data_IF_479494508678
#
_entry.id   IF_479494508678
#
_cell.length_a   1.000
_cell.length_b   1.000
_cell.length_c   1.000
_cell.angle_alpha   90.00
_cell.angle_beta   90.00
_cell.angle_gamma   90.00
#
_symmetry.space_group_name_H-M   'P 1'
#
loop_
_entity.id
_entity.type
_entity.pdbx_description
1 polymer ?
#
# COMPACT_ATOMS: atom_id res chain seq x y z
N UNK A 1 25.32 11.66 -17.37
CA UNK A 1 25.28 10.59 -15.80
C UNK A 1 26.17 11.34 -14.65
N UNK A 2 27.56 11.72 -14.99
CA UNK A 2 28.69 12.20 -14.30
C UNK A 2 28.02 13.65 -13.53
N UNK A 3 27.60 14.52 -14.25
CA UNK A 3 26.77 15.43 -13.88
C UNK A 3 25.68 15.52 -12.87
N UNK A 4 24.75 14.29 -13.13
CA UNK A 4 23.58 14.22 -12.16
C UNK A 4 24.45 13.40 -10.89
N UNK A 5 25.58 13.02 -11.33
CA UNK A 5 25.92 12.37 -9.76
C UNK A 5 26.87 13.47 -9.07
N UNK A 6 27.32 14.54 -9.91
CA UNK A 6 28.37 15.25 -8.95
C UNK A 6 27.00 16.30 -8.31
N UNK A 7 25.89 16.91 -8.84
CA UNK A 7 24.81 17.66 -8.17
C UNK A 7 23.67 16.59 -6.95
N UNK A 8 23.91 15.13 -7.61
CA UNK A 8 23.25 14.42 -6.02
C UNK A 8 24.08 14.45 -4.87
N UNK A 9 25.21 14.41 -5.06
CA UNK A 9 26.45 14.33 -4.25
C UNK A 9 26.26 15.46 -3.40
N UNK A 10 26.41 16.65 -4.11
CA UNK A 10 26.41 18.24 -3.84
C UNK A 10 24.70 18.43 -2.98
N UNK A 11 23.90 17.76 -3.16
CA UNK A 11 22.42 17.82 -2.08
C UNK A 11 23.05 17.83 -0.84
N UNK A 12 22.27 19.12 0.11
CA UNK A 12 22.03 19.08 1.03
C UNK A 12 20.88 19.32 1.84
N UNK A 13 20.56 18.84 2.19
CA UNK A 13 18.93 19.57 3.04
C UNK A 13 18.76 20.05 4.52
N UNK A 14 18.22 20.78 4.65
CA UNK A 14 17.63 21.57 6.03
C UNK A 14 16.43 20.31 6.85
N UNK A 15 16.64 20.25 8.21
CA UNK A 15 15.92 19.39 8.88
C UNK A 15 15.53 20.18 10.47
N UNK A 16 14.78 19.48 10.97
CA UNK A 16 14.27 19.71 12.11
C UNK A 16 14.62 18.92 13.54
N UNK A 17 15.94 18.89 14.81
CA UNK A 17 16.16 17.57 14.99
C UNK A 17 14.95 17.19 16.17
N UNK A 18 15.07 15.97 16.85
CA UNK A 18 14.23 15.96 18.23
C UNK A 18 13.98 16.89 19.44
N UNK A 19 14.99 17.98 19.10
CA UNK A 19 14.95 19.13 19.90
C UNK A 19 14.69 20.32 19.26
N UNK A 20 14.03 20.32 18.18
CA UNK A 20 13.66 21.13 17.33
C UNK A 20 14.21 22.47 16.72
N UNK A 21 15.83 21.81 16.77
CA UNK A 21 17.03 22.79 16.18
C UNK A 21 17.33 22.30 14.92
N UNK A 22 17.37 23.26 13.88
CA UNK A 22 17.73 23.42 12.72
C UNK A 22 18.84 22.59 12.65
N UNK A 23 19.16 21.50 11.51
CA UNK A 23 20.57 21.22 11.04
C UNK A 23 20.05 21.27 9.82
N UNK A 24 21.47 20.51 8.98
CA UNK A 24 21.39 20.31 7.93
C UNK A 24 21.96 19.05 7.68
N UNK A 25 21.31 18.21 6.86
CA UNK A 25 22.16 16.66 6.36
C UNK A 25 22.63 17.02 4.73
N UNK A 26 23.81 16.20 4.73
CA UNK A 26 24.65 16.19 3.47
C UNK A 26 24.67 14.42 3.14
N UNK A 27 24.96 14.47 1.98
CA UNK A 27 25.04 12.96 1.49
C UNK A 27 25.60 12.06 2.47
N UNK A 28 27.23 12.77 2.95
CA UNK A 28 27.89 11.81 3.74
C UNK A 28 27.32 11.73 4.90
N UNK A 29 26.45 12.49 5.63
CA UNK A 29 26.10 12.11 6.59
C UNK A 29 24.78 10.90 6.57
N UNK A 30 24.22 11.21 5.53
CA UNK A 30 22.50 10.33 5.09
C UNK A 30 23.19 8.85 4.89
N UNK A 31 24.42 8.66 3.82
CA UNK A 31 24.64 7.62 3.28
C UNK A 31 24.95 6.71 4.10
N UNK A 32 24.36 5.66 3.52
CA UNK A 32 25.66 3.73 4.06
C UNK A 32 26.63 3.79 3.93
N UNK A 33 27.67 4.31 5.03
CA UNK A 33 29.34 3.80 4.76
C UNK A 33 29.70 2.54 5.29
N UNK A 34 30.31 2.17 4.26
CA UNK A 34 31.00 0.33 3.98
C UNK A 34 32.09 0.79 4.81
N UNK A 35 33.03 -0.19 5.71
CA UNK A 35 34.55 0.09 5.44
C UNK A 35 35.00 -0.72 4.04
N UNK A 36 36.13 0.54 3.44
CA UNK A 36 37.36 0.34 2.18
C UNK A 36 38.25 0.14 2.65
N UNK A 37 39.10 -0.56 2.10
CA UNK A 37 40.90 -0.01 2.37
C UNK A 37 41.48 1.31 2.32
N UNK A 38 40.79 1.93 2.11
CA UNK A 38 41.02 3.43 2.27
C UNK A 38 40.16 3.89 3.41
N UNK A 39 39.84 3.64 4.08
CA UNK A 39 38.71 4.51 5.27
C UNK A 39 36.89 3.87 4.75
N UNK A 40 36.18 4.51 5.61
CA UNK A 40 35.14 3.97 5.75
C UNK A 40 34.10 5.19 4.39
N UNK A 41 33.98 4.93 3.09
CA UNK A 41 32.70 5.67 2.18
C UNK A 41 31.62 5.27 2.26
N UNK A 42 30.81 6.22 1.63
CA UNK A 42 29.55 5.93 1.02
C UNK A 42 29.16 5.02 0.19
N UNK A 43 27.64 4.19 0.47
CA UNK A 43 27.88 3.08 -0.73
C UNK A 43 26.84 3.47 -1.68
N UNK A 44 27.25 3.95 -2.76
CA UNK A 44 26.94 3.80 -4.15
C UNK A 44 27.15 3.15 -5.57
N UNK A 45 26.10 2.80 -5.71
CA UNK A 45 25.97 1.68 -7.17
C UNK A 45 26.19 2.63 -8.19
N UNK A 46 27.05 2.36 -9.38
CA UNK A 46 26.49 2.96 -10.75
C UNK A 46 27.92 2.15 -11.36
N UNK A 47 27.71 2.06 -12.94
CA UNK A 47 28.54 1.49 -13.68
C UNK A 47 29.82 2.99 -13.72
N UNK A 48 29.55 4.26 -13.22
CA UNK A 48 30.81 5.13 -13.23
C UNK A 48 31.43 4.88 -11.97
N UNK A 49 31.42 3.90 -11.32
CA UNK A 49 32.28 3.05 -9.37
C UNK A 49 33.73 2.69 -10.81
N UNK A 50 33.49 2.25 -11.75
CA UNK A 50 34.71 0.88 -12.83
C UNK A 50 35.67 2.47 -12.46
N UNK A 51 35.39 3.70 -12.73
CA UNK A 51 36.25 4.80 -13.32
C UNK A 51 36.47 5.56 -11.91
N UNK A 52 35.81 4.95 -10.78
CA UNK A 52 36.36 6.15 -9.35
C UNK A 52 35.79 7.56 -9.51
N UNK A 53 34.55 7.32 -9.90
CA UNK A 53 33.82 8.72 -10.66
C UNK A 53 34.57 9.80 -10.75
N UNK A 54 35.97 9.94 -11.77
CA UNK A 54 36.59 10.65 -12.16
C UNK A 54 36.51 11.40 -13.55
N UNK A 55 35.96 12.67 -13.20
CA UNK A 55 35.96 13.04 -14.55
C UNK A 55 37.08 13.16 -15.33
N UNK A 56 38.71 13.38 -15.13
CA UNK A 56 39.52 13.58 -16.15
C UNK A 56 39.84 12.17 -16.74
N UNK A 57 39.65 11.10 -15.80
CA UNK A 57 39.57 9.66 -16.71
C UNK A 57 38.30 9.74 -17.72
N UNK A 58 37.31 9.15 -17.32
CA UNK A 58 35.99 9.72 -18.13
C UNK A 58 36.12 10.24 -19.58
N UNK A 59 36.47 11.98 -19.30
CA UNK A 59 36.36 12.47 -20.56
C UNK A 59 37.28 11.61 -21.57
N UNK A 60 38.44 11.19 -21.14
CA UNK A 60 39.78 11.00 -21.96
C UNK A 60 39.27 9.21 -22.30
N UNK A 61 38.43 8.39 -22.39
CA UNK A 61 37.88 7.10 -22.48
C UNK A 61 37.46 7.42 -23.93
N UNK A 62 37.60 6.04 -24.78
CA UNK A 62 36.70 5.82 -26.03
C UNK A 62 35.70 4.73 -25.74
N UNK A 63 34.68 4.49 -26.89
CA UNK A 63 33.63 3.57 -26.58
C UNK A 63 34.16 2.40 -26.35
N UNK A 64 35.10 1.87 -27.30
CA UNK A 64 35.98 0.93 -27.23
C UNK A 64 36.27 0.41 -25.90
N UNK A 65 37.29 0.96 -24.94
CA UNK A 65 37.73 0.97 -24.45
C UNK A 65 36.73 0.74 -22.51
N UNK A 66 35.43 1.26 -22.98
CA UNK A 66 34.66 1.29 -22.28
C UNK A 66 33.71 0.26 -21.66
N UNK A 67 33.40 -0.24 -23.01
CA UNK A 67 32.84 -1.65 -23.34
C UNK A 67 33.71 -2.63 -22.77
N UNK A 68 35.10 -2.88 -23.28
CA UNK A 68 36.07 -3.86 -22.67
C UNK A 68 36.25 -3.92 -20.84
N UNK A 69 36.07 -2.57 -20.59
CA UNK A 69 36.36 -2.75 -19.31
C UNK A 69 35.03 -2.98 -18.59
N UNK A 70 33.66 -2.58 -19.02
CA UNK A 70 32.20 -3.19 -18.44
C UNK A 70 32.78 -4.75 -18.10
N UNK A 71 32.59 -5.48 -19.47
CA UNK A 71 32.49 -6.73 -19.50
C UNK A 71 34.17 -7.29 -18.59
N UNK A 72 34.91 -7.01 -18.48
CA UNK A 72 36.12 -7.48 -17.98
C UNK A 72 35.94 -7.45 -16.61
N UNK A 73 35.54 -6.09 -15.94
CA UNK A 73 35.85 -6.12 -14.70
C UNK A 73 34.18 -6.31 -13.15
N UNK A 74 34.76 -7.52 -12.82
CA UNK A 74 34.34 -7.83 -11.31
C UNK A 74 34.07 -7.70 -10.37
N UNK A 75 35.23 -6.73 -10.39
CA UNK A 75 35.82 -6.74 -8.99
C UNK A 75 35.42 -4.54 -8.80
N UNK A 76 35.06 -4.36 -7.67
CA UNK A 76 34.76 -2.72 -7.63
C UNK A 76 36.12 -2.13 -7.06
N UNK A 77 36.70 -0.71 -7.99
CA UNK A 77 37.66 -0.28 -7.17
C UNK A 77 37.90 0.42 -6.23
N UNK A 78 36.48 0.65 -5.90
CA UNK A 78 36.37 1.52 -4.69
C UNK A 78 35.92 1.25 -3.30
N UNK A 79 35.23 0.05 -3.12
CA UNK A 79 34.76 -1.31 -1.96
C UNK A 79 35.47 -2.39 -2.09
N UNK A 80 36.20 -3.04 -3.39
CA UNK A 80 37.36 -4.58 -3.35
C UNK A 80 36.11 -5.86 -3.20
N UNK A 81 34.51 -5.34 -3.30
CA UNK A 81 33.67 -6.07 -3.53
C UNK A 81 33.64 -6.68 -4.92
N UNK A 82 32.80 -7.96 -4.60
CA UNK A 82 32.93 -8.47 -6.33
C UNK A 82 31.65 -7.98 -6.64
N UNK A 83 31.70 -7.33 -7.91
CA UNK A 83 30.27 -6.95 -8.16
C UNK A 83 30.02 -6.86 -9.59
N UNK A 84 28.54 -7.53 -10.17
CA UNK A 84 28.62 -7.55 -11.30
C UNK A 84 27.82 -6.06 -12.25
N UNK A 85 28.43 -5.17 -12.88
CA UNK A 85 28.14 -4.38 -13.63
C UNK A 85 27.19 -4.12 -14.63
N UNK A 86 27.23 -5.62 -15.46
CA UNK A 86 25.67 -5.53 -16.21
C UNK A 86 24.66 -5.35 -15.39
N UNK A 87 24.75 -5.95 -13.85
CA UNK A 87 23.69 -5.31 -13.43
C UNK A 87 22.94 -4.06 -13.26
N UNK A 88 23.74 -3.26 -13.47
CA UNK A 88 23.57 -1.57 -13.78
C UNK A 88 22.85 -1.16 -15.20
N UNK A 89 23.07 -2.52 -15.93
CA UNK A 89 22.33 -2.07 -17.38
C UNK A 89 21.17 -2.73 -17.28
N UNK A 90 20.16 -1.49 -18.04
CA UNK A 90 18.67 -2.08 -18.10
C UNK A 90 18.66 -2.67 -19.89
N UNK A 91 17.98 -3.35 -20.30
CA UNK A 91 17.86 -4.01 -21.42
C UNK A 91 18.82 -4.01 -22.12
N UNK A 92 19.50 -4.96 -21.57
CA UNK A 92 21.21 -5.07 -22.20
C UNK A 92 21.04 -5.63 -23.84
N UNK A 93 21.82 -4.78 -24.58
CA UNK A 93 21.63 -5.00 -26.37
C UNK A 93 23.08 -6.55 -26.06
N UNK A 94 22.82 -7.60 -26.88
CA UNK A 94 24.12 -8.50 -26.85
C UNK A 94 24.10 -9.12 -28.19
N UNK A 95 25.21 -9.36 -28.46
CA UNK A 95 26.07 -9.97 -29.87
C UNK A 95 25.48 -11.50 -30.48
N UNK A 96 25.91 -11.90 -31.07
CA UNK A 96 25.77 -13.54 -31.64
C UNK A 96 26.50 -14.18 -30.71
N UNK A 97 27.89 -13.81 -30.03
CA UNK A 97 28.27 -14.38 -29.27
C UNK A 97 28.15 -14.33 -27.64
N UNK A 98 26.81 -13.64 -27.06
CA UNK A 98 27.00 -13.32 -26.29
C UNK A 98 27.22 -12.75 -25.07
N UNK A 99 28.00 -11.88 -26.22
CA UNK A 99 29.10 -10.59 -25.13
C UNK A 99 27.62 -9.48 -25.31
N UNK A 100 28.07 -8.50 -24.52
CA UNK A 100 27.26 -6.97 -24.55
C UNK A 100 27.64 -6.16 -25.32
N UNK A 101 26.65 -5.49 -25.91
CA UNK A 101 27.23 -4.45 -26.58
C UNK A 101 26.32 -3.16 -26.59
N UNK A 102 26.26 -3.14 -25.51
CA UNK A 102 25.32 -1.67 -25.37
C UNK A 102 23.81 -1.81 -24.25
N UNK A 103 22.92 -1.15 -24.10
CA UNK A 103 22.20 -1.16 -22.81
C UNK A 103 21.15 -0.03 -23.25
N UNK A 104 19.89 0.37 -23.38
CA UNK A 104 18.78 1.05 -23.19
C UNK A 104 18.87 2.12 -22.09
N UNK A 105 19.09 1.48 -20.94
CA UNK A 105 18.75 2.49 -19.86
C UNK A 105 20.18 1.81 -19.11
N UNK A 106 20.27 2.74 -18.67
CA UNK A 106 21.50 2.48 -16.99
C UNK A 106 20.36 3.17 -15.88
N UNK A 107 21.49 2.15 -14.72
CA UNK A 107 21.16 2.20 -13.18
C UNK A 107 22.11 2.84 -11.97
N UNK A 108 21.50 4.23 -11.17
CA UNK A 108 22.02 4.28 -10.19
C UNK A 108 21.75 4.37 -9.06
N UNK A 109 22.36 3.75 -7.87
CA UNK A 109 21.57 3.00 -6.97
C UNK A 109 22.36 4.40 -5.30
N UNK A 110 21.94 5.04 -4.63
CA UNK A 110 22.87 5.55 -2.97
C UNK A 110 21.45 4.79 -2.32
N UNK A 111 22.13 4.45 -1.45
CA UNK A 111 22.31 3.80 -0.22
C UNK A 111 21.82 4.48 0.77
N UNK A 112 21.31 4.69 2.04
CA UNK A 112 20.64 5.88 2.79
C UNK A 112 20.66 4.90 3.84
N UNK A 113 21.45 5.44 4.94
CA UNK A 113 21.55 4.80 6.74
C UNK A 113 20.25 5.36 7.49
N UNK A 114 19.47 4.42 7.98
CA UNK A 114 18.44 5.04 8.62
C UNK A 114 19.16 5.17 10.21
N UNK A 115 19.37 6.17 10.85
CA UNK A 115 19.23 6.40 12.43
C UNK A 115 18.02 5.60 13.40
N UNK A 116 18.73 4.58 13.99
CA UNK A 116 17.03 4.10 14.56
C UNK A 116 17.78 5.06 16.06
N UNK A 117 18.18 5.45 16.59
CA UNK A 117 18.57 5.97 17.39
C UNK A 117 17.72 7.37 17.70
N UNK A 118 17.85 7.88 16.60
CA UNK A 118 17.34 9.68 15.98
C UNK A 118 15.89 9.56 15.34
N UNK A 119 15.26 8.38 14.98
CA UNK A 119 13.90 8.07 15.01
C UNK A 119 12.92 8.78 15.87
N UNK A 120 12.34 10.16 14.78
CA UNK A 120 11.04 10.87 15.83
C UNK A 120 9.72 9.88 15.57
N UNK A 121 8.87 9.76 16.60
CA UNK A 121 7.63 9.46 16.40
C UNK A 121 7.87 8.27 17.34
N UNK A 122 6.44 8.46 17.86
CA UNK A 122 5.87 7.28 19.59
C UNK A 122 5.95 6.07 18.81
N UNK A 123 5.63 4.78 19.69
CA UNK A 123 5.62 3.80 19.32
C UNK A 123 4.29 3.31 18.20
N UNK A 124 3.66 4.16 18.78
CA UNK A 124 2.02 4.71 17.62
C UNK A 124 2.24 5.29 16.15
N UNK A 125 3.40 6.11 16.59
CA UNK A 125 3.36 6.50 14.90
C UNK A 125 4.39 5.92 14.11
N UNK A 126 4.38 6.02 12.57
CA UNK A 126 5.44 5.41 12.22
C UNK A 126 6.96 6.26 12.33
N UNK A 127 7.99 5.35 12.68
CA UNK A 127 8.81 6.02 13.66
C UNK A 127 10.13 6.02 12.13
N UNK A 128 10.07 7.53 11.66
CA UNK A 128 10.60 7.77 10.65
C UNK A 128 12.19 8.83 10.82
N UNK A 129 13.23 8.77 10.21
CA UNK A 129 14.39 9.81 10.58
C UNK A 129 14.08 10.84 9.85
N UNK A 130 13.75 11.55 10.16
CA UNK A 130 13.16 13.40 9.72
C UNK A 130 14.58 13.68 8.60
N UNK A 131 15.97 13.37 9.17
CA UNK A 131 17.10 13.88 8.40
C UNK A 131 16.92 13.27 7.07
N UNK A 132 16.99 11.70 7.06
CA UNK A 132 16.95 11.06 6.28
C UNK A 132 15.77 11.40 5.22
N UNK A 133 14.48 11.44 5.64
CA UNK A 133 13.18 12.07 5.11
C UNK A 133 13.45 13.28 4.30
N UNK A 134 14.24 14.06 4.87
CA UNK A 134 14.19 15.46 4.11
C UNK A 134 15.87 15.23 3.15
N UNK A 135 16.60 14.57 3.52
CA UNK A 135 17.69 14.26 2.18
C UNK A 135 17.20 13.60 0.98
N UNK A 136 15.87 12.50 1.16
CA UNK A 136 15.19 11.92 0.25
C UNK A 136 14.58 13.07 -0.69
N UNK A 137 13.60 14.02 0.19
CA UNK A 137 13.02 14.97 -0.65
C UNK A 137 14.19 15.80 -1.35
N UNK A 138 15.10 16.52 -0.97
CA UNK A 138 15.80 17.21 -1.44
C UNK A 138 16.58 16.10 -3.03
N UNK A 139 16.81 15.03 -2.66
CA UNK A 139 17.54 14.07 -3.55
C UNK A 139 16.47 14.34 -4.85
N UNK A 140 15.02 14.29 -4.20
CA UNK A 140 13.94 13.92 -5.30
C UNK A 140 13.79 15.06 -6.54
N UNK A 141 14.23 16.47 -5.17
CA UNK A 141 13.78 17.96 -6.04
C UNK A 141 15.13 18.26 -7.02
N UNK A 142 16.28 17.79 -6.58
CA UNK A 142 17.71 17.97 -7.26
C UNK A 142 17.57 17.34 -8.69
N UNK A 143 16.91 15.82 -8.43
CA UNK A 143 16.69 15.07 -9.96
C UNK A 143 15.88 15.43 -10.89
N UNK A 144 14.56 16.01 -10.20
CA UNK A 144 13.61 16.68 -11.26
C UNK A 144 14.16 17.95 -11.70
N UNK A 145 14.79 18.51 -11.16
CA UNK A 145 15.51 20.31 -11.70
C UNK A 145 16.32 19.67 -12.98
N UNK A 146 17.01 18.57 -12.59
CA UNK A 146 18.12 17.85 -13.57
C UNK A 146 17.50 17.53 -14.77
N UNK A 147 16.31 16.72 -14.79
CA UNK A 147 15.38 16.23 -15.60
C UNK A 147 15.27 17.20 -16.48
N UNK A 148 14.45 18.63 -15.69
CA UNK A 148 13.51 19.65 -16.76
C UNK A 148 14.82 20.24 -17.40
N UNK A 149 16.05 20.24 -16.83
CA UNK A 149 17.49 20.81 -17.54
C UNK A 149 17.66 20.39 -19.18
N UNK A 150 17.97 18.55 -19.08
CA UNK A 150 18.15 17.36 -19.66
C UNK A 150 17.24 16.89 -20.25
N UNK A 151 16.20 17.58 -20.86
CA UNK A 151 14.73 17.20 -21.61
C UNK A 151 14.47 16.45 -22.60
N UNK A 152 15.78 17.21 -23.43
CA UNK A 152 16.22 16.62 -24.95
C UNK A 152 17.13 15.98 -25.49
N UNK A 153 18.01 15.34 -24.21
CA UNK A 153 19.02 14.13 -24.47
C UNK A 153 19.14 13.17 -23.84
N UNK A 154 18.36 13.47 -22.37
CA UNK A 154 18.22 11.75 -21.56
C UNK A 154 16.93 11.83 -20.58
N UNK A 155 15.91 10.64 -20.77
CA UNK A 155 15.24 10.47 -19.50
C UNK A 155 15.44 10.09 -18.63
N UNK A 156 15.51 10.38 -17.53
CA UNK A 156 15.63 10.12 -15.95
C UNK A 156 14.50 9.96 -14.81
N UNK A 157 14.35 8.81 -14.37
CA UNK A 157 13.32 8.10 -13.60
C UNK A 157 13.84 8.16 -12.13
N UNK A 158 13.12 8.57 -11.18
CA UNK A 158 13.57 8.53 -9.77
C UNK A 158 13.08 7.91 -9.07
N UNK A 159 13.55 7.13 -8.07
CA UNK A 159 12.57 6.28 -6.98
C UNK A 159 13.29 6.49 -5.41
N UNK A 160 12.36 7.13 -4.28
CA UNK A 160 12.72 7.21 -3.30
C UNK A 160 12.33 6.59 -2.43
N UNK A 161 12.21 6.04 -1.05
CA UNK A 161 11.35 5.17 -0.43
C UNK A 161 9.97 6.60 -0.21
N UNK A 162 10.34 7.51 0.17
CA UNK A 162 9.29 8.88 0.07
C UNK A 162 8.29 9.07 -1.11
N UNK A 163 8.60 8.43 -1.91
CA UNK A 163 8.22 8.92 -3.27
C UNK A 163 6.99 8.18 -3.48
N UNK A 164 6.41 7.26 -3.31
CA UNK A 164 5.30 6.25 -3.42
C UNK A 164 4.04 7.09 -2.64
N UNK A 165 4.46 7.80 -1.04
CA UNK A 165 4.02 8.21 -0.76
C UNK A 165 3.45 10.04 -0.88
N UNK A 166 4.28 10.79 -1.21
CA UNK A 166 4.37 11.64 -1.94
C UNK A 166 3.57 12.18 -3.04
N UNK A 167 3.93 10.65 -4.25
CA UNK A 167 2.64 10.54 -5.51
C UNK A 167 1.46 10.49 -5.49
N UNK A 168 1.32 9.46 -4.28
CA UNK A 168 -0.46 9.16 -3.94
C UNK A 168 -1.28 10.36 -3.27
N UNK A 169 -0.63 11.28 -2.25
CA UNK A 169 -0.67 12.53 -1.37
C UNK A 169 -1.08 12.87 -2.63
N UNK A 170 -0.39 13.79 -3.76
CA UNK A 170 -0.26 14.94 -4.80
C UNK A 170 -1.31 14.03 -5.71
N UNK A 171 -1.82 12.88 -5.91
CA UNK A 171 -2.56 12.81 -6.47
C UNK A 171 -3.76 12.67 -6.53
N UNK A 172 -4.00 12.07 -5.24
CA UNK A 172 -5.33 12.74 -4.19
C UNK A 172 -5.63 14.67 -4.30
N UNK A 173 -4.57 15.07 -3.61
CA UNK A 173 -4.64 16.19 -3.62
C UNK A 173 -5.29 17.28 -4.53
N UNK A 174 -4.81 16.83 -5.86
CA UNK A 174 -4.77 17.33 -7.06
C UNK A 174 -5.95 16.93 -7.57
N UNK A 175 -6.71 16.16 -7.42
CA UNK A 175 -8.54 15.74 -7.47
C UNK A 175 -9.67 15.91 -6.46
N UNK A 176 -9.20 16.87 -5.07
CA UNK A 176 -9.70 16.95 -4.42
C UNK A 176 -10.88 17.95 -4.82
N UNK A 177 -10.46 19.00 -5.89
CA UNK A 177 -12.20 19.52 -6.83
C UNK A 177 -12.87 18.39 -7.47
N UNK A 178 -12.20 17.49 -8.02
CA UNK A 178 -13.35 16.35 -8.72
C UNK A 178 -14.17 15.24 -7.75
N UNK A 179 -13.53 15.11 -6.49
CA UNK A 179 -14.06 14.70 -5.11
C UNK A 179 -15.13 15.74 -4.52
N UNK A 180 -15.14 16.76 -4.72
CA UNK A 180 -16.22 17.98 -4.18
C UNK A 180 -17.00 17.41 -5.05
N UNK A 181 -16.80 17.83 -6.54
CA UNK A 181 -17.65 17.75 -7.31
C UNK A 181 -18.51 16.25 -7.40
N UNK A 182 -17.90 15.45 -7.17
CA UNK A 182 -18.47 13.72 -6.20
C UNK A 182 -19.54 14.36 -5.38
N UNK A 183 -19.14 14.72 -4.66
CA UNK A 183 -20.23 14.66 -3.29
C UNK A 183 -21.25 15.39 -3.51
N UNK A 184 -21.01 16.62 -4.39
CA UNK A 184 -22.37 17.47 -4.64
C UNK A 184 -23.14 16.78 -5.22
N UNK A 185 -22.40 15.75 -6.30
CA UNK A 185 -23.52 14.90 -7.08
C UNK A 185 -24.47 13.56 -6.43
N UNK A 186 -23.59 13.23 -5.67
CA UNK A 186 -24.43 12.21 -4.92
C UNK A 186 -25.24 12.86 -4.36
N UNK A 187 -25.07 14.17 -3.34
CA UNK A 187 -26.21 14.86 -2.68
C UNK A 187 -27.10 15.18 -3.20
N UNK A 188 -27.02 15.42 -4.79
CA UNK A 188 -28.18 16.59 -5.35
C UNK A 188 -28.84 14.44 -5.80
N UNK A 189 -28.08 13.01 -6.11
CA UNK A 189 -28.78 11.89 -6.78
C UNK A 189 -29.60 11.75 -5.51
N UNK A 190 -29.28 11.48 -4.08
CA UNK A 190 -29.85 11.48 -3.11
C UNK A 190 -31.27 12.20 -2.88
N UNK A 191 -31.26 13.32 -3.36
CA UNK A 191 -32.24 14.40 -2.88
C UNK A 191 -33.13 13.97 -3.90
N UNK A 192 -32.68 13.98 -5.43
CA UNK A 192 -33.57 13.70 -6.63
C UNK A 192 -34.33 12.41 -6.18
N UNK A 193 -33.65 11.28 -5.63
CA UNK A 193 -33.74 9.91 -5.80
C UNK A 193 -34.60 9.67 -4.58
N UNK A 194 -34.76 9.99 -3.42
CA UNK A 194 -35.86 10.93 -1.81
C UNK A 194 -36.53 11.16 -2.28
N UNK A 195 -36.98 12.02 -3.46
CA UNK A 195 -37.84 13.33 -3.51
C UNK A 195 -38.98 12.78 -4.94
N UNK A 196 -39.89 13.68 -4.75
CA UNK A 196 -40.88 13.34 -5.86
C UNK A 196 -40.51 14.49 -6.65
N UNK A 197 -40.68 14.82 -7.49
CA UNK A 197 -40.65 15.32 -8.97
C UNK A 197 -41.52 16.94 -8.91
N UNK A 198 -41.24 17.26 -7.84
CA UNK A 198 -42.53 18.45 -7.04
C UNK A 198 -41.23 19.09 -6.07
N UNK A 199 -41.21 20.62 -6.36
CA UNK A 199 -40.23 21.90 -5.23
C UNK A 199 -40.61 21.63 -3.57
N UNK A 200 -42.28 21.31 -3.54
CA UNK A 200 -42.92 20.82 -2.50
C UNK A 200 -42.39 19.62 -1.81
N UNK A 201 -42.25 18.49 -2.70
CA UNK A 201 -42.32 17.05 -2.00
C UNK A 201 -40.48 16.42 -2.17
N UNK A 202 -39.41 17.57 -1.90
CA UNK A 202 -38.00 17.32 -1.96
C UNK A 202 -37.69 17.50 -0.41
N UNK A 203 -37.40 15.83 -0.19
CA UNK A 203 -36.86 15.01 1.19
C UNK A 203 -35.27 15.61 0.93
N UNK A 204 -34.79 17.25 1.21
CA UNK A 204 -33.75 17.57 1.15
C UNK A 204 -33.64 17.53 3.21
N UNK A 205 -34.58 17.61 3.83
CA UNK A 205 -34.14 17.62 5.05
C UNK A 205 -33.44 15.94 5.50
N UNK A 206 -33.98 14.91 4.92
CA UNK A 206 -34.35 13.79 5.41
C UNK A 206 -32.59 13.12 4.53
N UNK A 207 -32.37 13.32 3.26
CA UNK A 207 -30.58 13.34 2.83
C UNK A 207 -29.48 13.88 3.46
N UNK A 208 -29.99 15.37 4.11
CA UNK A 208 -28.95 15.58 4.86
C UNK A 208 -28.80 14.97 6.12
N UNK A 209 -29.91 14.90 6.87
CA UNK A 209 -29.70 14.00 7.96
C UNK A 209 -29.06 12.74 8.09
N UNK A 210 -29.40 11.79 6.63
CA UNK A 210 -29.12 10.87 6.08
C UNK A 210 -27.26 10.72 6.28
N UNK A 211 -26.61 11.93 5.72
CA UNK A 211 -25.60 12.53 5.08
C UNK A 211 -24.82 12.62 6.53
N UNK A 212 -24.90 13.63 7.03
CA UNK A 212 -24.67 14.00 8.53
C UNK A 212 -24.53 12.78 9.73
N UNK A 213 -25.06 11.91 9.20
CA UNK A 213 -25.34 10.50 10.10
C UNK A 213 -24.04 9.57 9.89
N UNK A 214 -23.41 9.76 8.55
CA UNK A 214 -22.26 9.23 7.69
C UNK A 214 -21.40 9.96 8.52
N UNK A 215 -21.45 11.25 7.90
CA UNK A 215 -20.48 11.93 8.48
C UNK A 215 -20.19 11.80 10.12
N UNK A 216 -21.01 11.35 10.61
CA UNK A 216 -20.75 11.31 12.59
C UNK A 216 -20.11 9.77 12.49
N UNK A 217 -20.98 8.79 11.71
CA UNK A 217 -20.17 7.85 12.01
C UNK A 217 -17.87 7.57 11.94
N UNK A 218 -17.65 8.57 10.32
CA UNK A 218 -16.57 8.19 9.76
C UNK A 218 -15.66 9.15 10.79
N UNK A 219 -16.24 10.21 11.47
CA UNK A 219 -15.46 11.19 12.20
C UNK A 219 -15.13 10.22 13.94
N UNK A 220 -16.46 9.47 14.72
CA UNK A 220 -16.22 8.82 15.22
C UNK A 220 -14.99 7.92 14.90
N UNK A 221 -14.65 6.95 13.54
CA UNK A 221 -14.06 6.16 13.59
C UNK A 221 -12.80 6.49 13.58
N UNK A 222 -12.37 7.73 12.60
CA UNK A 222 -11.17 8.18 12.71
C UNK A 222 -10.94 9.09 14.26
N UNK A 223 -11.53 8.94 15.27
CA UNK A 223 -11.46 9.88 16.59
C UNK A 223 -11.00 8.15 17.61
N UNK A 224 -11.51 7.22 17.14
CA UNK A 224 -11.31 6.30 17.74
C UNK A 224 -10.08 5.51 17.29
N UNK A 225 -9.45 5.66 16.04
CA UNK A 225 -8.61 5.20 15.35
C UNK A 225 -7.10 5.84 15.84
N UNK A 226 -7.08 7.76 15.81
CA UNK A 226 -6.41 8.55 16.78
C UNK A 226 -6.37 8.08 17.94
N UNK A 227 -7.37 8.01 18.97
CA UNK A 227 -7.36 7.02 20.19
C UNK A 227 -6.48 6.00 20.24
N UNK A 228 -6.31 5.30 19.31
CA UNK A 228 -5.40 4.51 19.74
C UNK A 228 -4.20 3.97 18.81
N UNK A 229 -4.22 5.57 18.43
CA UNK A 229 -3.24 5.98 17.65
C UNK A 229 -2.21 4.97 16.60
N UNK A 230 -3.24 5.19 15.26
CA UNK A 230 -3.31 4.06 14.04
C UNK A 230 -2.85 5.28 12.98
N UNK A 231 -1.87 5.51 12.26
CA UNK A 231 -1.20 6.14 11.27
C UNK A 231 -2.10 7.00 10.29
N UNK A 232 -2.36 7.91 10.44
CA UNK A 232 -3.47 8.43 9.16
C UNK A 232 -2.52 8.43 7.88
N UNK A 233 -2.38 7.47 7.19
CA UNK A 233 -1.94 7.71 5.62
C UNK A 233 -3.15 7.97 4.43
N UNK A 234 -1.73 8.19 3.16
CA UNK A 234 -2.99 8.63 2.52
C UNK A 234 -4.15 7.92 1.32
N UNK A 235 -4.15 7.00 1.70
CA UNK A 235 -5.26 5.92 1.74
C UNK A 235 -6.47 6.50 2.36
N UNK A 236 -6.33 7.12 3.83
CA UNK A 236 -7.65 7.58 4.40
C UNK A 236 -8.19 8.38 4.06
N UNK A 237 -7.85 9.56 3.02
CA UNK A 237 -8.60 10.22 2.22
C UNK A 237 -9.44 10.17 1.21
N UNK A 238 -9.01 8.65 1.00
CA UNK A 238 -10.38 8.22 -0.06
C UNK A 238 -11.52 7.35 0.54
N UNK A 239 -11.01 7.28 1.80
CA UNK A 239 -12.32 6.53 2.51
C UNK A 239 -13.67 7.08 2.80
N UNK A 240 -13.86 8.57 2.76
CA UNK A 240 -15.08 8.99 3.37
C UNK A 240 -15.98 8.96 1.59
N UNK A 241 -15.36 8.92 0.64
CA UNK A 241 -15.96 8.50 -0.82
C UNK A 241 -16.67 7.00 -0.45
N UNK A 242 -15.77 6.34 -0.26
CA UNK A 242 -16.27 4.94 -0.25
C UNK A 242 -17.31 4.60 1.01
N UNK A 243 -17.08 5.07 1.75
CA UNK A 243 -18.26 4.96 2.87
C UNK A 243 -19.48 5.69 3.01
N UNK A 244 -19.32 6.77 2.28
CA UNK A 244 -20.32 6.88 1.82
C UNK A 244 -21.34 6.59 0.91
N UNK A 245 -21.01 5.57 -0.37
CA UNK A 245 -21.49 4.68 -1.06
C UNK A 245 -22.13 4.02 -0.47
N UNK A 246 -21.27 3.40 0.78
CA UNK A 246 -22.16 1.80 1.48
C UNK A 246 -23.15 2.53 2.74
N UNK A 247 -22.97 3.65 3.05
CA UNK A 247 -23.92 4.06 3.74
C UNK A 247 -25.22 4.93 3.60
N UNK A 248 -24.89 5.46 2.04
CA UNK A 248 -26.39 5.79 1.53
C UNK A 248 -27.50 4.73 1.33
N UNK A 249 -27.04 3.14 0.84
CA UNK A 249 -27.93 2.53 0.27
C UNK A 249 -28.59 2.52 1.06
N UNK A 250 -28.04 1.78 2.80
CA UNK A 250 -29.34 2.10 4.05
C UNK A 250 -30.45 2.69 4.03
N UNK A 251 -29.98 4.23 3.64
CA UNK A 251 -31.07 5.06 3.93
C UNK A 251 -32.26 5.08 2.52
N UNK A 252 -31.48 4.02 1.52
CA UNK A 252 -32.63 4.29 0.51
C UNK A 252 -33.33 2.82 0.76
N UNK A 253 -32.97 1.70 1.36
CA UNK A 253 -33.62 0.98 2.08
C UNK A 253 -34.55 1.19 3.06
N UNK A 254 -34.78 1.85 3.90
CA UNK A 254 -35.36 2.27 4.73
C UNK A 254 -36.39 3.51 4.54
N UNK A 255 -36.48 4.15 3.32
CA UNK A 255 -37.13 4.71 2.67
C UNK A 255 -38.04 4.10 1.89
N UNK A 256 -37.17 3.23 1.11
CA UNK A 256 -38.22 2.29 0.14
C UNK A 256 -39.31 1.41 0.42
N UNK A 257 -39.20 1.07 2.08
CA UNK A 257 -39.62 -0.09 3.15
C UNK A 257 -40.30 0.86 3.41
N UNK A 258 -40.51 2.12 3.06
CA UNK A 258 -41.41 2.49 4.27
C UNK A 258 -42.57 3.22 3.25
N UNK A 259 -42.40 3.62 1.63
CA UNK A 259 -42.97 3.96 1.28
C UNK A 259 -43.76 2.23 0.08
N UNK A 260 -43.21 1.72 0.32
CA UNK A 260 -44.12 0.55 -0.19
C UNK A 260 -45.02 -0.28 0.45
N UNK A 261 -45.13 0.33 2.08
CA UNK A 261 -46.10 -0.21 3.03
C UNK A 261 -47.43 0.26 2.14
N UNK A 262 -48.27 -1.08 2.66
CA UNK A 262 -49.71 -1.22 1.68
C UNK A 262 -50.76 -0.21 2.37
N UNK A 263 -51.56 0.19 1.45
CA UNK A 263 -52.55 1.64 2.03
C UNK A 263 -53.17 1.80 3.37
N UNK A 264 -53.57 0.00 4.16
CA UNK A 264 -53.90 0.27 4.84
C UNK A 264 -52.90 0.44 6.20
N UNK A 265 -51.79 -0.20 6.19
CA UNK A 265 -50.60 0.03 6.84
C UNK A 265 -50.43 1.48 7.02
N UNK A 266 -50.27 2.38 5.79
CA UNK A 266 -50.13 3.78 5.88
C UNK A 266 -51.07 4.36 6.83
N UNK A 267 -52.69 4.14 7.02
CA UNK A 267 -53.47 4.79 7.75
C UNK A 267 -52.70 4.32 9.19
N UNK A 268 -51.97 3.30 9.75
CA UNK A 268 -51.65 2.60 11.23
C UNK A 268 -50.93 3.94 11.89
N UNK A 269 -50.59 4.32 13.46
CA UNK A 269 -50.04 5.08 14.05
C UNK A 269 -48.54 5.11 13.34
N UNK A 270 -47.59 6.04 13.39
CA UNK A 270 -46.58 6.31 13.22
C UNK A 270 -45.43 5.44 13.67
N UNK A 271 -45.94 5.24 14.98
CA UNK A 271 -44.70 4.18 15.70
C UNK A 271 -45.05 2.70 14.92
N UNK A 272 -45.66 2.35 14.96
CA UNK A 272 -46.49 1.16 13.97
C UNK A 272 -45.97 0.67 12.64
N UNK A 273 -46.41 1.80 11.69
CA UNK A 273 -45.78 2.39 10.71
C UNK A 273 -44.07 2.29 10.58
N UNK A 274 -42.88 2.81 11.40
CA UNK A 274 -41.84 2.55 11.63
C UNK A 274 -41.59 1.35 12.11
N UNK A 275 -42.10 0.54 13.04
CA UNK A 275 -41.95 -1.17 13.26
C UNK A 275 -42.21 -1.96 12.29
N UNK A 276 -42.76 -1.71 11.49
CA UNK A 276 -43.56 -2.54 9.90
C UNK A 276 -42.12 -2.21 9.05
N UNK A 277 -41.62 -0.95 8.92
CA UNK A 277 -40.84 -0.82 8.35
C UNK A 277 -39.64 -1.32 8.35
N UNK A 278 -39.14 -1.18 9.71
CA UNK A 278 -37.58 -1.69 10.80
C UNK A 278 -37.66 -3.04 10.87
N UNK A 279 -38.76 -3.70 10.59
CA UNK A 279 -39.14 -5.34 10.72
C UNK A 279 -38.60 -5.74 8.71
N UNK A 280 -38.79 -5.05 7.62
CA UNK A 280 -38.02 -5.29 6.49
C UNK A 280 -36.65 -5.05 6.50
N UNK A 281 -36.54 -3.43 6.45
CA UNK A 281 -35.46 -2.83 6.18
C UNK A 281 -34.20 -3.08 7.13
N UNK A 282 -34.81 -3.02 8.76
CA UNK A 282 -33.83 -3.76 9.87
C UNK A 282 -32.92 -4.94 9.23
N UNK A 283 -34.21 -6.24 8.88
CA UNK A 283 -33.43 -7.63 8.77
C UNK A 283 -32.30 -7.06 7.49
N UNK A 284 -32.97 -6.69 6.08
CA UNK A 284 -31.82 -6.26 5.61
C UNK A 284 -30.63 -5.51 5.57
N UNK A 285 -30.85 -4.18 6.59
CA UNK A 285 -29.53 -3.78 6.75
C UNK A 285 -28.50 -4.66 7.52
N UNK A 286 -29.13 -5.68 8.76
CA UNK A 286 -28.19 -5.96 9.65
C UNK A 286 -27.35 -6.98 8.94
N UNK A 287 -27.91 -7.87 7.63
CA UNK A 287 -27.31 -8.47 6.55
C UNK A 287 -26.07 -7.76 6.11
N UNK A 288 -26.53 -6.76 5.49
CA UNK A 288 -25.47 -6.26 4.38
C UNK A 288 -24.28 -5.68 5.50
N UNK A 289 -24.98 -5.15 6.21
CA UNK A 289 -23.78 -4.65 7.84
C UNK A 289 -22.97 -5.10 7.84
N UNK A 290 -23.22 -6.67 8.49
CA UNK A 290 -22.49 -7.49 8.73
C UNK A 290 -21.93 -8.01 7.49
N UNK A 291 -22.07 -8.44 6.27
CA UNK A 291 -21.11 -8.43 5.24
C UNK A 291 -19.73 -7.73 5.10
N UNK A 292 -20.25 -6.76 5.01
CA UNK A 292 -19.59 -5.47 4.86
C UNK A 292 -18.45 -5.64 6.23
N UNK A 293 -18.63 -5.78 7.31
CA UNK A 293 -18.35 -5.99 8.58
C UNK A 293 -16.97 -7.18 8.11
N UNK A 294 -17.80 -7.87 7.70
CA UNK A 294 -16.74 -9.22 7.36
C UNK A 294 -16.24 -9.46 6.60
N UNK A 295 -16.34 -8.55 5.10
CA UNK A 295 -15.53 -8.05 4.05
C UNK A 295 -14.47 -7.16 4.78
N UNK A 296 -14.59 -6.18 5.39
CA UNK A 296 -13.21 -5.48 6.20
C UNK A 296 -12.39 -6.21 7.20
N UNK A 297 -13.01 -6.98 7.68
CA UNK A 297 -12.07 -7.81 8.82
C UNK A 297 -11.42 -8.68 7.97
N UNK A 298 -11.74 -9.40 7.14
CA UNK A 298 -10.89 -10.18 6.14
C UNK A 298 -9.95 -9.26 5.74
N UNK A 299 -10.08 -7.97 4.91
CA UNK A 299 -8.99 -7.06 4.48
C UNK A 299 -8.40 -7.12 5.58
N UNK A 300 -8.47 -6.99 6.58
CA UNK A 300 -7.63 -6.86 7.66
C UNK A 300 -6.89 -7.77 8.25
N UNK A 301 -7.11 -9.23 7.78
CA UNK A 301 -6.25 -9.77 7.84
C UNK A 301 -5.28 -10.45 7.13
N UNK A 302 -5.47 -10.05 5.84
CA UNK A 302 -4.37 -9.46 4.80
C UNK A 302 -2.93 -9.10 5.56
N UNK A 303 -3.69 -7.69 6.34
CA UNK A 303 -2.27 -7.06 7.20
C UNK A 303 -1.47 -7.72 7.34
N UNK A 304 -2.11 -8.62 8.36
CA UNK A 304 -1.33 -9.53 9.20
C UNK A 304 -0.52 -10.30 8.55
N UNK A 305 -1.13 -11.33 7.70
CA UNK A 305 -0.58 -12.11 6.51
C UNK A 305 0.80 -11.73 5.91
N UNK A 306 0.96 -10.01 5.27
CA UNK A 306 1.69 -9.78 4.71
C UNK A 306 2.77 -9.24 5.99
N UNK A 307 2.64 -8.58 7.14
CA UNK A 307 3.21 -8.60 8.13
C UNK A 307 4.35 -9.74 8.60
N UNK A 308 3.92 -11.25 8.59
CA UNK A 308 4.32 -12.48 8.96
C UNK A 308 5.35 -12.78 7.58
N UNK A 309 5.01 -12.00 6.29
CA UNK A 309 5.63 -12.83 5.28
C UNK A 309 6.97 -11.85 5.35
N UNK A 310 7.12 -10.54 5.79
CA UNK A 310 8.36 -9.57 5.83
C UNK A 310 9.44 -10.58 6.78
N UNK A 311 8.51 -11.19 7.52
CA UNK A 311 9.45 -11.73 8.62
C UNK A 311 10.38 -13.05 8.43
N UNK A 312 9.95 -13.37 7.40
CA UNK A 312 10.12 -14.38 6.39
C UNK A 312 10.86 -14.29 4.98
N UNK A 313 11.40 -12.90 4.60
CA UNK A 313 12.27 -12.38 4.00
C UNK A 313 11.46 -12.69 2.72
N UNK A 314 10.05 -12.89 2.35
CA UNK A 314 9.29 -12.68 1.16
C UNK A 314 9.22 -11.84 0.98
N UNK A 315 9.54 -11.13 -0.38
CA UNK A 315 8.86 -10.09 -1.39
C UNK A 315 7.63 -10.20 -2.18
N UNK A 316 6.69 -8.88 -2.02
CA UNK A 316 5.60 -8.78 -2.72
C UNK A 316 6.15 -8.73 -4.19
N UNK A 317 5.42 -10.18 -5.02
CA UNK A 317 5.78 -10.17 -6.16
C UNK A 317 4.27 -10.91 -6.68
N UNK A 318 3.96 -11.00 -7.83
CA UNK A 318 3.03 -11.49 -8.74
C UNK A 318 2.34 -13.00 -8.37
N UNK A 319 3.96 -13.76 -8.11
CA UNK A 319 3.24 -15.55 -7.40
C UNK A 319 2.79 -15.18 -5.96
N UNK A 320 3.51 -14.21 -5.26
CA UNK A 320 2.57 -14.18 -3.65
C UNK A 320 2.13 -13.62 -3.61
N UNK A 321 1.38 -13.06 -4.22
CA UNK A 321 -0.03 -12.07 -4.00
C UNK A 321 -1.00 -13.02 -4.49
N UNK A 322 -0.89 -13.49 -5.60
CA UNK A 322 -2.04 -15.54 -5.74
C UNK A 322 -1.81 -15.78 -4.78
N UNK A 323 -0.70 -16.45 -4.15
CA UNK A 323 -0.69 -17.17 -3.15
C UNK A 323 -1.23 -16.89 -1.93
N UNK A 324 -1.20 -15.47 -1.49
CA UNK A 324 -1.64 -14.62 -0.49
C UNK A 324 -3.38 -14.70 -0.28
N UNK A 325 -3.89 -14.31 -1.87
CA UNK A 325 -5.51 -14.45 -1.85
C UNK A 325 -5.71 -16.14 -2.05
N UNK A 326 -5.13 -17.22 -2.38
CA UNK A 326 -5.97 -18.09 -1.56
C UNK A 326 -5.83 -18.99 -0.54
N UNK A 327 -4.67 -18.51 0.23
CA UNK A 327 -4.48 -18.25 1.24
C UNK A 327 -5.39 -18.11 2.46
N UNK A 328 -5.92 -16.34 2.01
CA UNK A 328 -6.81 -15.49 2.81
C UNK A 328 -8.13 -16.27 2.31
N UNK A 329 -8.67 -16.74 1.28
CA UNK A 329 -9.55 -17.51 0.55
C UNK A 329 -9.88 -18.24 1.68
N UNK A 330 -9.19 -19.40 1.84
CA UNK A 330 -9.18 -20.48 2.69
C UNK A 330 -9.73 -20.52 3.85
N UNK A 331 -8.35 -19.35 4.40
CA UNK A 331 -9.03 -19.23 5.77
C UNK A 331 -10.43 -18.60 6.68
N UNK A 332 -10.80 -17.88 5.43
CA UNK A 332 -12.31 -17.22 5.76
C UNK A 332 -13.22 -18.84 5.28
N UNK A 333 -13.03 -19.08 4.18
CA UNK A 333 -14.00 -20.36 4.09
C UNK A 333 -14.11 -21.58 5.36
N UNK A 334 -12.98 -21.58 5.77
CA UNK A 334 -12.73 -22.40 7.04
C UNK A 334 -13.46 -21.44 8.10
N UNK A 335 -13.35 -20.09 8.53
CA UNK A 335 -13.96 -19.46 9.62
C UNK A 335 -15.69 -19.71 9.52
N UNK A 336 -16.08 -19.10 8.31
CA UNK A 336 -17.35 -18.84 7.66
C UNK A 336 -18.03 -20.92 8.20
N UNK A 337 -17.40 -21.63 7.73
CA UNK A 337 -18.03 -23.14 7.89
C UNK A 337 -18.13 -22.97 9.81
N UNK A 338 -16.92 -22.83 10.38
CA UNK A 338 -17.62 -22.82 11.87
C UNK A 338 -18.17 -22.26 12.16
N UNK A 339 -18.45 -21.11 12.05
CA UNK A 339 -19.37 -19.70 12.00
C UNK A 339 -21.01 -20.32 11.94
N UNK A 340 -20.83 -20.32 11.11
CA UNK A 340 -22.01 -21.07 10.34
C UNK A 340 -22.60 -22.23 11.18
N UNK A 341 -21.54 -23.31 11.45
CA UNK A 341 -22.57 -24.72 11.77
C UNK A 341 -22.54 -24.32 13.29
N UNK A 342 -21.75 -23.63 13.85
CA UNK A 342 -21.84 -22.90 15.86
C UNK A 342 -23.52 -22.25 15.81
N UNK A 343 -23.38 -21.09 14.64
CA UNK A 343 -24.90 -20.35 14.08
C UNK A 343 -25.92 -21.74 14.29
N UNK A 344 -26.41 -22.62 13.14
CA UNK A 344 -27.14 -23.69 12.96
C UNK A 344 -27.45 -24.35 14.02
N UNK A 345 -26.61 -24.89 15.28
CA UNK A 345 -26.70 -25.47 16.47
C UNK A 345 -27.74 -25.37 17.07
N UNK A 346 -28.59 -26.39 17.34
CA UNK A 346 -29.49 -25.64 19.25
C UNK A 346 -28.95 -26.16 20.23
N UNK A 347 -28.58 -25.11 21.33
CA UNK A 347 -28.31 -25.57 22.71
C UNK A 347 -27.47 -24.66 23.13
N UNK A 348 -26.69 -25.23 24.80
CA UNK A 348 -25.89 -24.17 25.58
C UNK A 348 -25.24 -23.74 24.83
N UNK A 349 -24.19 -22.74 24.57
CA UNK A 349 -22.87 -22.44 24.15
C UNK A 349 -21.89 -23.11 24.23
N UNK A 350 -21.61 -23.79 25.30
CA UNK A 350 -20.33 -25.39 25.73
C UNK A 350 -20.80 -26.61 24.50
N UNK A 351 -22.06 -26.48 24.42
CA UNK A 351 -22.67 -27.84 23.65
C UNK A 351 -22.16 -27.83 22.52
N UNK A 352 -23.15 -26.43 21.57
CA UNK A 352 -22.52 -25.93 20.30
C UNK A 352 -21.26 -26.14 20.24
N UNK A 353 -20.60 -24.84 20.90
CA UNK A 353 -19.06 -25.45 20.54
C UNK A 353 -18.00 -27.08 20.10
N UNK A 354 -18.77 -27.52 21.45
CA UNK A 354 -18.01 -28.87 21.08
C UNK A 354 -18.54 -29.76 19.80
N UNK A 355 -19.79 -29.62 19.95
CA UNK A 355 -20.43 -30.05 18.67
C UNK A 355 -19.82 -29.41 17.32
N UNK A 356 -19.79 -28.22 17.18
CA UNK A 356 -19.07 -27.66 16.12
C UNK A 356 -17.84 -28.22 15.65
N UNK A 357 -16.86 -28.58 16.79
CA UNK A 357 -15.44 -29.05 16.79
C UNK A 357 -15.54 -30.48 16.58
N UNK A 358 -16.28 -31.12 16.93
CA UNK A 358 -16.48 -32.74 16.42
C UNK A 358 -17.03 -32.68 15.15
N UNK A 359 -17.84 -32.12 14.57
CA UNK A 359 -18.26 -32.00 13.26
C UNK A 359 -17.77 -31.73 12.17
N UNK A 360 -17.34 -30.55 12.20
CA UNK A 360 -16.09 -29.84 11.49
C UNK A 360 -14.40 -29.89 11.43
N UNK A 361 -14.51 -29.75 12.65
CA UNK A 361 -12.69 -29.65 13.00
C UNK A 361 -12.42 -30.87 12.07
N UNK A 362 -12.48 -32.25 12.18
CA UNK A 362 -12.23 -33.28 11.10
C UNK A 362 -11.57 -32.48 9.58
N UNK A 363 -13.22 -32.31 9.20
CA UNK A 363 -13.54 -31.71 7.71
C UNK A 363 -12.47 -30.57 7.43
N UNK A 364 -12.47 -29.77 7.66
CA UNK A 364 -11.49 -28.83 7.71
C UNK A 364 -10.02 -29.33 7.77
N UNK A 365 -9.28 -30.17 8.74
CA UNK A 365 -8.07 -30.43 8.82
C UNK A 365 -7.74 -31.17 7.88
N UNK A 366 -8.49 -32.15 7.22
CA UNK A 366 -8.41 -33.33 5.70
C UNK A 366 -8.16 -32.16 4.89
N UNK A 367 -9.14 -30.98 4.64
CA UNK A 367 -9.35 -30.26 3.34
C UNK A 367 -7.81 -29.89 3.55
N UNK A 368 -7.01 -29.19 4.46
CA UNK A 368 -5.78 -28.45 4.46
C UNK A 368 -4.78 -29.46 4.29
N UNK A 369 -4.83 -30.81 4.72
CA UNK A 369 -3.89 -31.65 5.21
C UNK A 369 -4.30 -31.97 3.19
N UNK A 370 -4.48 -32.23 2.82
CA UNK A 370 -4.91 -33.10 1.24
C UNK A 370 -4.21 -32.07 0.49
N UNK A 371 -4.49 -30.91 0.86
CA UNK A 371 -3.82 -29.69 -0.26
C UNK A 371 -1.84 -29.70 0.27
N UNK A 372 -1.73 -29.95 1.83
CA UNK A 372 -0.51 -29.77 1.97
C UNK A 372 -0.04 -31.69 1.00
N UNK A 373 -0.67 -32.33 0.97
CA UNK A 373 0.17 -33.77 0.65
C UNK A 373 0.49 -33.10 -0.46
N UNK A 374 -0.56 -32.76 -1.50
CA UNK A 374 -0.78 -32.24 -3.25
C UNK A 374 0.82 -31.21 -3.38
N UNK A 375 0.91 -30.59 -2.48
CA UNK A 375 2.04 -29.70 -2.64
C UNK A 375 4.04 -30.22 -1.90
N UNK A 376 3.52 -31.06 -1.00
CA UNK A 376 4.90 -31.52 -0.24
C UNK A 376 6.07 -32.15 -1.55
N UNK A 377 5.51 -33.01 -2.28
CA UNK A 377 6.54 -33.64 -3.44
C UNK A 377 7.50 -32.50 -4.49
N UNK A 378 6.71 -30.71 -3.98
CA UNK A 378 7.20 -30.11 -4.78
C UNK A 378 7.84 -28.94 -3.92
N UNK A 379 8.43 -29.37 -2.53
CA UNK A 379 9.48 -29.05 -2.01
C UNK A 379 10.93 -29.21 -2.24
N UNK A 380 11.45 -29.70 -3.11
CA UNK A 380 12.95 -30.12 -3.39
C UNK A 380 12.73 -29.52 -5.05
N UNK A 381 11.83 -28.63 -5.17
CA UNK A 381 12.07 -28.12 -6.62
C UNK A 381 13.06 -26.89 -6.26
N UNK A 382 13.81 -26.58 -7.24
CA UNK A 382 14.81 -25.41 -7.47
C UNK A 382 13.63 -23.96 -8.43
N UNK A 383 12.78 -24.31 -8.33
CA UNK A 383 11.42 -22.76 -9.06
C UNK A 383 11.74 -22.13 -7.70
N UNK A 384 11.22 -21.01 -7.91
CA UNK A 384 11.12 -19.60 -7.04
C UNK A 384 9.61 -19.96 -6.74
N UNK A 385 8.61 -20.04 -7.95
CA UNK A 385 7.12 -20.78 -7.53
C UNK A 385 6.83 -21.38 -6.35
N UNK A 386 7.72 -22.41 -6.58
CA UNK A 386 7.71 -23.57 -5.42
C UNK A 386 8.32 -23.24 -4.36
N UNK A 387 9.52 -22.69 -3.87
CA UNK A 387 10.42 -22.37 -2.58
C UNK A 387 9.78 -20.86 -1.83
N UNK A 388 9.06 -20.08 -2.81
CA UNK A 388 8.21 -19.51 -2.05
C UNK A 388 7.26 -20.31 -1.11
N UNK A 389 6.01 -21.02 -1.98
CA UNK A 389 5.08 -21.61 -1.95
C UNK A 389 5.53 -22.16 -0.02
N UNK A 390 6.47 -22.36 -0.14
CA UNK A 390 7.49 -23.57 1.34
C UNK A 390 7.88 -22.78 2.48
N UNK A 391 8.02 -21.57 2.08
CA UNK A 391 8.54 -20.40 3.17
C UNK A 391 7.06 -20.01 3.88
#
# INVERSE_FOLDING_TARGET
MLDLYEKINATTAQYKDKNDEEKTISWDEACLKIPTPNGPRCTERSILEIYRYDRTIIEKLKDEDIFQTVNSTFTSPIYGSNFDYLTTLGKPVKNEQDSQIGAEALRMRWMIQIDVGQLTGDEKTERVDKATLAWESAFVDTVDAFTKESEKESEVFQNAARSFMDATADAILGDLQLLFGGYVLVFIYVILVLGRRNLVEIRAGLALAGLASIGLGILLSYGLSSGLGIFFGPLHQILPFLLLGIGIDNMFVIVQCYENLDDDEKLEPLDVRIGKTMKHAGAAITVTSGTDFAAFAIGASTVDVIGTMHFWGLTLDTVSCVILVIAIGLCVDYSAHMGHTFMTLAGDRKTRVRVTIEEIGPAVFHGGFSTFIAFVLLSGSESYVFTTFFK
#
